data_IF_538473943880
#
_entry.id   IF_538473943880
#
_cell.length_a   1.000
_cell.length_b   1.000
_cell.length_c   1.000
_cell.angle_alpha   90.00
_cell.angle_beta   90.00
_cell.angle_gamma   90.00
#
_symmetry.space_group_name_H-M   'P 1'
#
loop_
_entity.id
_entity.type
_entity.pdbx_description
1 polymer ?
#
# COMPACT_ATOMS: atom_id res chain seq x y z
N UNK A 1 22.88 -10.14 -11.30
CA UNK A 1 22.22 -9.37 -12.20
C UNK A 1 20.89 -8.68 -11.69
N UNK A 2 20.94 -7.59 -10.92
CA UNK A 2 19.92 -6.71 -10.14
C UNK A 2 18.89 -6.37 -11.00
N UNK A 3 18.12 -7.26 -10.58
CA UNK A 3 16.48 -7.19 -11.28
C UNK A 3 15.75 -5.81 -10.77
N UNK A 4 15.85 -4.91 -11.43
CA UNK A 4 15.18 -3.25 -10.94
C UNK A 4 13.41 -3.24 -11.00
N UNK A 5 13.08 -4.26 -11.63
CA UNK A 5 11.23 -4.31 -11.77
C UNK A 5 11.08 -5.14 -10.68
N UNK A 6 11.80 -6.13 -10.12
CA UNK A 6 11.04 -6.94 -9.00
C UNK A 6 12.07 -6.50 -7.88
N UNK A 7 12.63 -5.61 -7.75
CA UNK A 7 12.82 -4.67 -6.53
C UNK A 7 11.36 -3.52 -6.27
N UNK A 8 11.28 -2.94 -7.51
CA UNK A 8 10.76 -1.52 -7.21
C UNK A 8 9.23 -2.67 -6.44
N UNK A 9 8.25 -3.88 -7.21
CA UNK A 9 7.43 -4.57 -7.20
C UNK A 9 7.67 -4.44 -5.50
N UNK A 10 8.87 -5.46 -5.02
CA UNK A 10 8.90 -5.23 -3.16
C UNK A 10 8.72 -4.16 -2.77
N UNK A 11 9.23 -3.50 -2.97
CA UNK A 11 8.91 -1.88 -2.79
C UNK A 11 7.30 -1.57 -2.07
N UNK A 12 6.48 -1.95 -3.24
CA UNK A 12 5.09 -1.50 -3.39
C UNK A 12 4.70 -2.62 -2.38
N UNK A 13 4.90 -3.74 -2.40
CA UNK A 13 4.39 -4.42 -1.18
C UNK A 13 4.81 -4.39 0.06
N UNK A 14 6.02 -3.68 -0.27
CA UNK A 14 6.80 -3.58 1.49
C UNK A 14 5.85 -2.85 2.33
N UNK A 15 5.38 -3.83 3.75
CA UNK A 15 5.01 -3.15 5.15
C UNK A 15 5.46 -1.46 5.53
N UNK A 16 4.92 -0.69 6.05
CA UNK A 16 5.60 0.29 6.56
C UNK A 16 7.06 0.39 7.23
N UNK A 17 7.40 -1.01 8.06
CA UNK A 17 9.15 -0.97 8.78
C UNK A 17 9.36 -1.44 7.54
N UNK A 18 9.45 -2.33 6.70
CA UNK A 18 10.52 -3.13 5.18
C UNK A 18 10.51 -2.18 4.47
N UNK A 19 9.71 -1.09 4.62
CA UNK A 19 9.95 0.68 3.40
C UNK A 19 11.07 1.51 3.90
N UNK A 20 10.85 1.35 5.67
CA UNK A 20 11.56 2.11 5.71
C UNK A 20 13.26 1.38 5.99
N UNK A 21 13.04 0.25 6.47
CA UNK A 21 14.59 -0.11 6.46
C UNK A 21 14.81 -0.38 4.90
N UNK A 22 14.87 -0.32 3.86
CA UNK A 22 14.88 -0.54 2.42
C UNK A 22 15.91 1.25 1.82
N UNK A 23 14.72 2.32 2.57
CA UNK A 23 15.29 3.69 2.48
C UNK A 23 16.18 4.04 3.54
N UNK A 24 16.40 3.69 4.88
CA UNK A 24 17.65 3.74 5.15
C UNK A 24 19.02 3.62 4.78
N UNK A 25 18.70 2.52 4.24
CA UNK A 25 20.40 1.49 3.69
C UNK A 25 20.17 0.59 2.18
N UNK A 26 19.54 1.77 1.51
CA UNK A 26 19.96 0.96 0.22
C UNK A 26 21.26 0.57 0.02
N UNK A 27 21.46 -0.27 -1.00
CA UNK A 27 22.66 -0.54 -2.43
C UNK A 27 22.23 0.55 -3.09
N UNK A 28 24.23 0.42 -3.95
CA UNK A 28 24.47 1.59 -4.96
C UNK A 28 22.86 1.37 -6.26
N UNK A 29 22.66 -0.10 -6.42
CA UNK A 29 21.69 -0.10 -7.27
C UNK A 29 20.31 -0.39 -6.88
N UNK A 30 19.71 -0.24 -5.77
CA UNK A 30 18.60 -0.50 -5.03
C UNK A 30 18.34 1.73 -5.00
N UNK A 31 19.38 2.27 -5.15
CA UNK A 31 19.11 3.99 -4.64
C UNK A 31 18.73 4.10 -6.21
N UNK A 32 19.88 4.01 -7.04
CA UNK A 32 19.36 4.48 -8.38
C UNK A 32 17.89 3.87 -8.92
N UNK A 33 17.42 2.50 -8.85
CA UNK A 33 16.04 1.89 -8.71
C UNK A 33 14.61 2.90 -8.28
N UNK A 34 15.14 3.39 -7.17
CA UNK A 34 14.36 4.07 -6.00
C UNK A 34 13.99 5.51 -6.49
N UNK A 35 15.59 6.32 -6.96
CA UNK A 35 15.15 7.40 -7.84
C UNK A 35 14.57 7.49 -8.67
N UNK A 36 14.52 6.46 -9.60
CA UNK A 36 14.27 6.65 -11.18
C UNK A 36 12.62 6.10 -10.71
N UNK A 37 12.66 5.48 -9.93
CA UNK A 37 11.14 5.43 -9.45
C UNK A 37 9.71 6.20 -9.16
N UNK A 38 11.34 6.98 -7.79
CA UNK A 38 10.52 8.39 -6.93
C UNK A 38 10.29 9.37 -7.52
N UNK A 39 11.71 9.90 -8.35
CA UNK A 39 11.84 10.66 -8.58
C UNK A 39 12.93 11.47 -7.48
N UNK A 40 14.50 12.06 -7.58
CA UNK A 40 15.28 12.49 -7.39
C UNK A 40 15.07 13.29 -6.00
N UNK A 41 14.09 14.22 -5.61
CA UNK A 41 13.50 14.94 -4.74
C UNK A 41 12.63 14.32 -3.76
N UNK A 42 11.84 13.29 -3.81
CA UNK A 42 10.80 12.69 -3.15
C UNK A 42 11.61 11.36 -2.81
N UNK A 43 12.64 10.97 -3.12
CA UNK A 43 13.66 9.93 -2.80
C UNK A 43 14.56 10.34 -1.74
N UNK A 44 14.81 11.47 -2.04
CA UNK A 44 15.72 12.25 -0.74
C UNK A 44 14.93 12.82 0.32
N UNK A 45 13.67 13.11 -0.15
CA UNK A 45 12.77 13.35 0.98
C UNK A 45 12.76 12.24 2.22
N UNK A 46 12.46 11.12 1.68
CA UNK A 46 11.63 10.24 2.18
C UNK A 46 13.44 9.22 2.61
N UNK A 47 14.24 9.25 2.15
CA UNK A 47 15.37 8.76 3.09
C UNK A 47 15.70 9.77 4.12
N UNK A 48 15.46 10.76 4.00
CA UNK A 48 16.04 11.62 4.76
C UNK A 48 14.94 10.91 6.28
N UNK A 49 13.89 10.74 6.19
CA UNK A 49 12.57 10.85 6.91
C UNK A 49 12.96 9.29 7.79
N UNK A 50 13.15 8.23 6.98
CA UNK A 50 13.31 6.80 7.29
C UNK A 50 14.91 7.21 8.36
N UNK A 51 16.00 8.02 7.88
CA UNK A 51 17.27 8.53 8.98
C UNK A 51 16.96 8.77 10.19
N UNK A 52 16.43 9.67 9.98
CA UNK A 52 15.44 10.76 11.59
C UNK A 52 14.72 9.58 11.94
N UNK A 53 13.91 8.73 11.45
CA UNK A 53 13.55 7.55 12.48
C UNK A 53 14.02 7.23 13.45
N UNK A 54 15.27 6.57 13.03
CA UNK A 54 16.12 5.54 13.36
C UNK A 54 16.79 6.31 14.64
N UNK A 55 17.47 7.65 14.46
CA UNK A 55 17.79 8.49 15.47
C UNK A 55 17.01 9.14 16.83
N UNK A 56 15.04 9.62 16.69
CA UNK A 56 14.39 9.16 17.21
C UNK A 56 13.85 8.49 17.80
N UNK A 57 13.87 7.44 17.71
CA UNK A 57 14.01 6.04 18.40
C UNK A 57 15.13 5.45 19.46
N UNK A 58 16.06 5.91 18.97
CA UNK A 58 17.15 6.08 19.87
C UNK A 58 17.26 6.55 21.20
N UNK A 59 16.83 8.07 21.11
CA UNK A 59 17.00 9.07 21.96
C UNK A 59 15.14 8.71 22.87
N UNK A 60 14.12 8.21 22.12
CA UNK A 60 12.73 8.23 23.11
C UNK A 60 12.55 7.22 23.88
N UNK A 61 11.93 7.14 24.76
CA UNK A 61 11.53 5.71 26.13
C UNK A 61 10.81 5.29 24.93
N UNK A 62 11.57 3.56 25.39
CA UNK A 62 10.50 2.69 24.20
C UNK A 62 9.71 2.13 25.02
N UNK A 63 9.39 2.74 26.17
CA UNK A 63 8.33 2.07 27.37
C UNK A 63 6.95 2.86 26.23
N UNK A 64 6.78 3.82 25.56
CA UNK A 64 5.68 4.59 25.76
C UNK A 64 4.68 3.36 24.66
N UNK A 65 4.04 2.79 24.24
CA UNK A 65 3.38 2.21 23.11
C UNK A 65 3.08 3.29 22.18
N UNK A 66 3.36 2.67 21.29
CA UNK A 66 2.78 3.50 19.89
C UNK A 66 1.02 3.11 19.29
N UNK A 67 0.43 4.52 19.24
CA UNK A 67 -0.71 4.09 18.52
C UNK A 67 -0.60 3.41 17.60
N UNK A 68 -1.97 2.82 17.55
CA UNK A 68 -2.18 1.84 16.06
C UNK A 68 -2.61 2.76 15.26
N UNK A 69 -2.22 3.04 13.43
CA UNK A 69 -3.52 3.63 12.35
C UNK A 69 -3.13 3.10 11.29
N UNK A 70 -4.01 2.73 10.26
CA UNK A 70 -4.49 2.53 9.12
C UNK A 70 -4.30 3.44 8.66
N UNK A 71 -3.64 3.19 7.12
CA UNK A 71 -4.00 4.32 5.98
C UNK A 71 -3.98 3.62 5.01
N UNK A 72 -5.74 4.23 4.70
CA UNK A 72 -6.07 4.05 3.10
C UNK A 72 -6.09 4.36 2.03
N UNK A 73 -5.82 4.35 1.08
CA UNK A 73 -5.88 4.89 -0.49
C UNK A 73 -6.84 5.37 -0.99
N UNK A 74 -7.14 6.31 -1.79
CA UNK A 74 -8.27 6.61 -2.56
C UNK A 74 -8.04 5.34 -3.86
N UNK A 75 -8.86 5.75 -4.55
CA UNK A 75 -9.17 5.21 -6.43
C UNK A 75 -8.08 5.34 -6.97
N UNK A 76 -7.34 3.95 -7.44
CA UNK A 76 -6.52 4.05 -8.16
C UNK A 76 -5.17 4.25 -7.47
N UNK A 77 -4.94 4.37 -6.28
CA UNK A 77 -3.70 4.93 -5.25
C UNK A 77 -3.57 3.38 -5.06
N UNK A 78 -3.76 2.20 -5.78
CA UNK A 78 -2.60 1.12 -5.15
C UNK A 78 -2.73 0.56 -6.64
N UNK A 79 -1.11 -0.42 -6.79
CA UNK A 79 -1.24 -1.03 -7.85
C UNK A 79 -1.97 -2.24 -8.25
N UNK A 80 -2.14 -2.46 -9.46
CA UNK A 80 -2.81 -3.83 -10.03
C UNK A 80 -2.11 -4.86 -10.67
N UNK A 81 -2.28 -6.05 -10.15
CA UNK A 81 -1.44 -6.88 -10.96
C UNK A 81 -2.15 -7.94 -11.58
N UNK A 82 -2.00 -8.09 -13.09
CA UNK A 82 -2.42 -9.33 -13.88
C UNK A 82 -1.94 -10.52 -13.63
N UNK A 83 -2.28 -11.63 -13.67
CA UNK A 83 -1.99 -13.39 -13.72
C UNK A 83 -2.86 -13.52 -14.69
N UNK A 84 -2.22 -14.94 -15.52
CA UNK A 84 -3.00 -15.86 -16.24
C UNK A 84 -3.11 -17.09 -15.79
N UNK A 85 -2.52 -17.29 -14.53
CA UNK A 85 -1.69 -18.87 -14.22
C UNK A 85 -0.41 -18.77 -13.12
N UNK A 86 0.09 -17.97 -12.79
CA UNK A 86 1.06 -17.75 -12.19
C UNK A 86 1.78 -16.35 -11.70
N UNK A 87 2.65 -16.00 -11.34
CA UNK A 87 3.29 -14.39 -10.99
C UNK A 87 2.51 -13.54 -11.93
N UNK A 88 2.28 -12.43 -10.97
CA UNK A 88 1.06 -11.65 -11.29
C UNK A 88 1.82 -10.19 -12.11
N UNK A 89 1.31 -10.01 -13.30
CA UNK A 89 2.58 -8.54 -14.10
C UNK A 89 1.61 -7.44 -13.40
N UNK A 90 2.14 -6.77 -13.11
CA UNK A 90 1.84 -4.94 -13.16
C UNK A 90 1.34 -4.58 -14.00
N UNK A 91 0.02 -4.30 -14.16
CA UNK A 91 -0.41 -3.70 -15.62
C UNK A 91 -1.07 -2.30 -15.12
N UNK A 92 -1.73 -2.04 -13.88
CA UNK A 92 -1.78 -0.35 -13.12
C UNK A 92 -0.75 -0.12 -12.11
N UNK A 93 0.13 0.44 -12.43
CA UNK A 93 0.25 1.86 -13.35
C UNK A 93 1.51 1.45 -14.38
N UNK A 94 1.30 0.96 -15.93
CA UNK A 94 2.41 0.54 -16.79
C UNK A 94 1.94 1.53 -17.44
N UNK A 95 2.51 2.49 -17.95
CA UNK A 95 1.95 3.34 -19.11
C UNK A 95 2.46 2.59 -20.28
N UNK A 96 3.36 1.99 -20.83
CA UNK A 96 3.64 1.39 -21.54
C UNK A 96 2.81 -0.24 -22.04
N UNK A 97 1.97 -0.62 -20.78
CA UNK A 97 1.19 -2.25 -20.99
C UNK A 97 -0.56 -1.13 -21.42
N UNK A 98 -0.77 -0.12 -20.49
CA UNK A 98 -1.73 0.74 -20.83
C UNK A 98 -1.92 1.22 -22.30
N UNK A 99 -0.83 1.65 -23.28
CA UNK A 99 -0.68 2.52 -24.26
C UNK A 99 -1.17 0.76 -25.24
N UNK A 100 -0.77 -0.48 -24.48
CA UNK A 100 -0.95 -1.49 -25.37
C UNK A 100 -2.22 -2.41 -25.06
N UNK A 101 -3.33 -1.62 -24.92
CA UNK A 101 -4.48 -1.73 -24.69
C UNK A 101 -4.58 -3.20 -23.43
N UNK A 102 -4.05 -2.97 -22.11
CA UNK A 102 -3.90 -3.56 -21.45
C UNK A 102 -5.20 -3.74 -20.16
N UNK A 103 -5.60 -2.10 -20.25
CA UNK A 103 -7.12 -2.02 -19.31
C UNK A 103 -7.55 -3.04 -19.68
N UNK A 104 -8.32 -3.91 -20.86
CA UNK A 104 -9.07 -4.67 -21.12
C UNK A 104 -9.49 -6.03 -20.24
N UNK A 105 -8.04 -6.02 -19.84
CA UNK A 105 -7.66 -6.78 -18.49
C UNK A 105 -8.10 -6.77 -17.50
N UNK A 106 -8.02 -5.57 -17.02
CA UNK A 106 -8.67 -4.73 -15.93
C UNK A 106 -10.06 -4.67 -15.92
N UNK A 107 -11.09 -5.20 -16.92
CA UNK A 107 -12.49 -5.31 -16.86
C UNK A 107 -13.33 -6.13 -15.76
N UNK A 108 -14.03 -5.50 -15.10
CA UNK A 108 -14.92 -6.25 -13.98
C UNK A 108 -16.34 -6.73 -15.05
N UNK A 109 -16.41 -8.11 -14.84
CA UNK A 109 -18.29 -8.35 -14.95
C UNK A 109 -19.38 -7.44 -14.64
N UNK A 110 -20.39 -7.67 -14.90
CA UNK A 110 -21.53 -6.81 -14.61
C UNK A 110 -21.93 -6.47 -12.84
N UNK A 111 -21.54 -7.84 -11.98
CA UNK A 111 -21.76 -7.69 -10.57
C UNK A 111 -20.78 -6.67 -9.87
N UNK A 112 -19.93 -6.18 -10.63
CA UNK A 112 -19.04 -5.03 -10.21
C UNK A 112 -17.75 -6.27 -9.04
N UNK A 113 -17.91 -7.28 -8.89
CA UNK A 113 -16.93 -8.23 -7.75
C UNK A 113 -15.93 -9.30 -8.70
N UNK A 114 -16.89 -9.82 -9.63
CA UNK A 114 -15.60 -10.76 -10.72
C UNK A 114 -15.06 -10.40 -11.64
N UNK A 115 -13.89 -10.87 -12.13
CA UNK A 115 -13.68 -10.48 -13.33
C UNK A 115 -14.24 -10.49 -14.80
N UNK A 116 -14.28 -9.85 -15.90
CA UNK A 116 -15.16 -9.92 -17.08
C UNK A 116 -14.55 -11.40 -17.47
N UNK A 117 -13.22 -11.97 -17.37
CA UNK A 117 -12.65 -12.76 -18.70
C UNK A 117 -11.91 -13.76 -17.19
N UNK A 118 -12.47 -15.33 -17.17
CA UNK A 118 -11.85 -15.74 -16.40
C UNK A 118 -10.21 -16.14 -16.12
N UNK A 119 -9.80 -16.22 -17.54
CA UNK A 119 -8.24 -15.90 -17.88
C UNK A 119 -7.76 -15.22 -16.84
N UNK A 120 -8.11 -13.87 -16.42
CA UNK A 120 -7.62 -12.71 -16.41
C UNK A 120 -7.94 -12.61 -14.68
N UNK A 121 -6.84 -13.08 -13.37
CA UNK A 121 -6.57 -13.04 -12.26
C UNK A 121 -6.50 -11.27 -12.01
N UNK A 122 -7.19 -10.40 -11.27
CA UNK A 122 -6.37 -9.20 -11.24
C UNK A 122 -5.98 -9.17 -9.20
N UNK A 123 -5.67 -8.93 -8.90
CA UNK A 123 -4.86 -8.41 -7.43
C UNK A 123 -4.68 -7.06 -7.14
N UNK A 124 -5.05 -6.31 -6.32
CA UNK A 124 -4.00 -5.42 -5.92
C UNK A 124 -2.67 -5.69 -5.28
N UNK A 125 -1.76 -5.31 -5.55
CA UNK A 125 -0.24 -5.28 -5.30
C UNK A 125 0.62 -4.37 -4.72
N UNK A 126 0.21 -3.38 -3.72
CA UNK A 126 0.81 -2.19 -2.98
C UNK A 126 0.09 -0.89 -3.11
N UNK A 127 0.15 -0.40 -1.81
CA UNK A 127 0.13 1.16 -2.06
C UNK A 127 1.20 1.83 -2.70
N UNK A 128 0.40 2.73 -3.60
CA UNK A 128 1.54 3.58 -4.54
C UNK A 128 2.30 4.03 -3.48
N UNK A 129 3.86 3.83 -3.63
CA UNK A 129 4.80 4.85 -2.33
C UNK A 129 4.60 5.92 -3.00
N UNK A 130 5.27 6.02 -4.10
CA UNK A 130 5.31 7.31 -5.00
C UNK A 130 4.17 8.69 -4.24
N UNK A 131 3.16 7.90 -4.01
CA UNK A 131 1.64 8.89 -3.20
C UNK A 131 1.52 8.98 -2.20
N UNK A 132 2.13 7.67 -1.54
CA UNK A 132 1.52 7.76 -0.13
C UNK A 132 2.65 7.48 1.05
N UNK A 133 4.17 7.08 0.70
CA UNK A 133 5.24 7.05 1.19
C UNK A 133 5.49 8.37 2.19
N UNK A 134 5.88 9.51 1.84
CA UNK A 134 5.96 10.60 2.83
C UNK A 134 4.69 10.40 3.80
N UNK A 135 3.28 10.49 3.47
CA UNK A 135 2.63 10.11 5.01
C UNK A 135 2.94 9.05 5.65
N UNK A 136 2.91 7.68 4.93
CA UNK A 136 3.91 6.16 5.68
C UNK A 136 4.43 6.67 6.86
N UNK A 137 5.60 6.99 6.09
CA UNK A 137 6.62 7.65 6.90
C UNK A 137 6.70 8.46 8.11
N UNK A 138 6.04 9.73 7.63
CA UNK A 138 5.74 10.41 8.45
C UNK A 138 4.63 10.25 9.97
N UNK A 139 3.81 9.44 9.63
CA UNK A 139 3.07 8.50 10.75
C UNK A 139 3.87 7.94 11.50
N UNK A 140 4.94 7.23 10.92
CA UNK A 140 5.40 5.98 11.46
C UNK A 140 6.60 6.64 12.33
N UNK A 141 6.90 7.94 12.33
CA UNK A 141 7.78 8.84 13.74
C UNK A 141 7.30 8.33 15.11
N UNK A 142 5.28 8.76 15.01
CA UNK A 142 4.61 8.31 16.57
C UNK A 142 3.70 7.02 16.40
N UNK A 143 3.48 6.76 15.53
CA UNK A 143 2.57 5.90 15.03
C UNK A 143 3.09 4.41 14.40
N UNK A 144 2.37 3.52 15.56
CA UNK A 144 2.03 1.84 14.28
C UNK A 144 1.63 2.03 13.15
N UNK A 145 1.80 2.01 12.09
CA UNK A 145 1.24 2.19 10.70
C UNK A 145 1.49 1.30 10.03
N UNK A 146 -0.07 0.74 9.63
CA UNK A 146 -0.11 -0.20 8.98
C UNK A 146 -1.09 0.35 7.17
N UNK A 147 -0.46 0.11 5.93
CA UNK A 147 -1.10 0.00 4.74
C UNK A 147 -1.69 -0.31 4.55
N UNK A 148 -3.28 -0.38 4.44
CA UNK A 148 -4.21 -0.77 3.74
C UNK A 148 -4.58 -0.41 2.12
N UNK A 149 -4.07 -1.73 1.42
CA UNK A 149 -4.47 -1.65 -0.10
C UNK A 149 -5.53 -2.53 -0.41
N UNK A 150 -6.44 -1.84 -1.76
CA UNK A 150 -7.24 -2.73 -2.33
C UNK A 150 -7.55 -2.95 -3.99
N UNK A 151 -8.37 -3.92 -4.13
CA UNK A 151 -8.82 -3.51 -5.49
C UNK A 151 -10.05 -2.24 -5.84
N UNK A 152 -9.35 -1.27 -5.82
CA UNK A 152 -9.94 -0.10 -6.38
C UNK A 152 -11.38 -0.09 -7.29
N UNK A 153 -11.24 -1.06 -8.12
CA UNK A 153 -12.20 -1.42 -9.26
C UNK A 153 -13.65 -2.15 -8.54
N UNK A 154 -13.67 -2.63 -7.26
CA UNK A 154 -14.33 -3.56 -7.06
C UNK A 154 -15.33 -2.84 -6.34
N UNK A 155 -16.56 -3.73 -5.74
CA UNK A 155 -17.59 -3.26 -4.58
C UNK A 155 -16.81 -3.06 -3.51
N UNK A 156 -17.42 -1.66 -2.93
CA UNK A 156 -16.34 -1.69 -1.48
C UNK A 156 -17.15 -2.34 -0.30
N UNK A 157 -17.88 -3.02 -0.33
CA UNK A 157 -18.37 -4.34 0.71
C UNK A 157 -17.16 -5.11 0.85
N UNK A 158 -16.45 -5.34 -0.21
CA UNK A 158 -15.06 -6.51 -0.56
C UNK A 158 -14.05 -5.60 0.47
N UNK A 159 -13.99 -4.49 -0.11
CA UNK A 159 -12.89 -4.07 0.47
C UNK A 159 -12.91 -3.84 2.13
N UNK A 160 -14.28 -3.80 2.27
CA UNK A 160 -14.57 -3.42 3.46
C UNK A 160 -14.15 -4.60 4.76
N UNK A 161 -14.42 -5.74 3.78
CA UNK A 161 -14.51 -6.93 4.74
C UNK A 161 -13.23 -7.48 4.73
N UNK A 162 -12.31 -7.34 4.09
CA UNK A 162 -10.14 -7.41 3.55
C UNK A 162 -10.13 -6.49 4.78
N UNK A 163 -10.70 -4.79 4.88
CA UNK A 163 -10.28 -3.72 6.05
C UNK A 163 -10.43 -4.71 7.25
N UNK A 164 -11.59 -4.98 7.74
CA UNK A 164 -12.23 -6.18 8.82
C UNK A 164 -10.57 -7.26 9.43
N UNK A 165 -10.82 -7.75 8.06
CA UNK A 165 -9.64 -8.90 8.52
C UNK A 165 -8.64 -8.95 8.46
N UNK A 166 -7.63 -7.85 7.81
CA UNK A 166 -6.65 -6.93 8.06
C UNK A 166 -6.41 -6.61 9.57
N UNK A 167 -7.29 -5.78 10.23
CA UNK A 167 -7.03 -4.89 10.90
C UNK A 167 -7.34 -5.95 12.60
N UNK A 168 -7.83 -7.12 12.30
CA UNK A 168 -8.13 -7.87 13.54
C UNK A 168 -6.57 -8.90 13.47
N UNK A 169 -6.10 -8.74 11.99
CA UNK A 169 -5.12 -9.66 12.05
C UNK A 169 -3.36 -8.89 12.54
N UNK A 170 -3.78 -7.69 12.45
CA UNK A 170 -2.41 -6.47 12.57
C UNK A 170 -2.48 -6.05 13.91
N UNK A 171 -3.50 -6.32 15.08
CA UNK A 171 -3.51 -5.44 15.98
C UNK A 171 -4.15 -6.46 16.99
N UNK A 172 -3.88 -6.68 18.14
CA UNK A 172 -5.09 -7.03 19.06
C UNK A 172 -6.67 -6.37 19.57
N UNK A 173 -7.25 -7.33 19.80
CA UNK A 173 -8.86 -7.12 19.83
C UNK A 173 -9.12 -6.14 20.78
N UNK A 174 -8.75 -5.18 21.54
CA UNK A 174 -8.99 -4.42 22.41
C UNK A 174 -7.86 -2.87 21.80
N UNK A 175 -7.09 -2.99 20.62
CA UNK A 175 -6.06 -2.07 20.76
C UNK A 175 -7.16 -0.60 19.98
N UNK A 176 -7.18 0.61 20.48
CA UNK A 176 -7.63 1.38 19.33
C UNK A 176 -7.04 1.67 18.20
N UNK A 177 -7.60 1.67 17.21
CA UNK A 177 -7.22 1.73 15.70
C UNK A 177 -7.51 3.01 15.10
N UNK A 178 -6.69 4.25 14.73
CA UNK A 178 -7.08 4.87 14.52
C UNK A 178 -6.85 5.21 12.26
N UNK A 179 -7.97 5.62 11.83
CA UNK A 179 -8.33 5.41 10.41
C UNK A 179 -7.86 7.01 9.80
N UNK A 180 -6.67 6.83 8.45
CA UNK A 180 -6.51 7.43 7.84
C UNK A 180 -6.75 7.70 6.74
N UNK A 181 -7.91 8.05 5.60
CA UNK A 181 -8.01 7.45 4.38
C UNK A 181 -8.29 8.92 3.59
N UNK A 182 -8.04 8.52 2.10
CA UNK A 182 -7.73 9.72 0.90
C UNK A 182 -9.15 9.18 0.06
N UNK A 183 -10.05 10.19 -0.33
CA UNK A 183 -10.87 10.05 -1.02
C UNK A 183 -11.85 8.83 -0.81
N UNK A 184 -11.98 7.94 -2.00
CA UNK A 184 -12.84 6.62 -1.98
C UNK A 184 -12.68 5.74 -0.75
N UNK A 185 -11.00 5.82 -0.22
CA UNK A 185 -10.62 5.51 0.76
C UNK A 185 -11.74 5.64 1.96
N UNK A 186 -11.94 6.60 2.04
CA UNK A 186 -13.01 7.33 2.81
C UNK A 186 -14.69 6.82 3.01
N UNK A 187 -14.91 5.93 1.70
CA UNK A 187 -15.63 5.84 1.37
C UNK A 187 -15.83 3.72 2.11
N UNK A 188 -14.31 3.04 1.73
CA UNK A 188 -14.51 2.03 2.37
C UNK A 188 -14.10 2.15 4.02
N UNK A 189 -14.10 2.90 4.55
CA UNK A 189 -13.49 3.47 5.66
C UNK A 189 -15.31 3.53 6.45
N UNK A 190 -15.81 4.04 5.47
CA UNK A 190 -17.75 3.84 5.73
C UNK A 190 -18.27 2.97 5.90
N UNK A 191 -17.78 2.40 4.40
CA UNK A 191 -18.49 1.11 4.89
C UNK A 191 -17.91 0.20 5.59
N UNK A 192 -17.14 0.26 5.96
CA UNK A 192 -16.38 -0.60 7.30
C UNK A 192 -17.39 -0.94 8.21
N UNK A 193 -17.32 0.76 8.75
CA UNK A 193 -18.23 1.14 9.88
C UNK A 193 -19.31 0.61 9.86
N UNK A 194 -20.49 0.93 9.07
CA UNK A 194 -21.98 0.50 8.86
C UNK A 194 -21.68 -1.27 8.93
N UNK A 195 -21.08 -2.08 8.68
CA UNK A 195 -20.95 -3.52 8.64
C UNK A 195 -20.74 -3.90 9.53
N UNK A 196 -19.59 -3.40 10.17
CA UNK A 196 -18.57 -4.22 11.73
C UNK A 196 -18.91 -2.50 12.72
N UNK A 197 -19.93 -2.64 13.13
CA UNK A 197 -20.27 -1.84 14.27
C UNK A 197 -19.82 -2.57 15.62
N UNK A 198 -19.47 -3.62 15.87
CA UNK A 198 -18.81 -4.03 17.38
C UNK A 198 -17.65 -3.70 17.26
N UNK A 199 -17.29 -3.78 15.97
CA UNK A 199 -15.40 -3.20 15.85
C UNK A 199 -14.95 -1.98 15.68
N UNK A 200 -16.02 -1.13 15.58
CA UNK A 200 -16.03 0.46 15.26
C UNK A 200 -16.15 0.99 17.43
#
# INVERSE_FOLDING_TARGET
MFDEQSFIARVELADTEELIAILERPTVEQEKALRAHLGDERYQRMHSMALKRNVTRSVRDRSKEKRNVVVIHGIMGAELSVSTGGDGDLTWVNAFRVMRGWLDRLRLSDDGRSEYSPRFKVRASGIMKRHYGELLLTLAENWNVRAFWFDWRKDLNLAADELNTKINGWFNQNDPVHIVAHSMGGLVARTFIKKYKERW
#
